data_IF_745199281919
#
_entry.id   IF_745199281919
#
_cell.length_a   1.000
_cell.length_b   1.000
_cell.length_c   1.000
_cell.angle_alpha   90.00
_cell.angle_beta   90.00
_cell.angle_gamma   90.00
#
_symmetry.space_group_name_H-M   'P 1'
#
loop_
_entity.id
_entity.type
_entity.pdbx_description
1 polymer ?
#
# COMPACT_ATOMS: atom_id res chain seq x y z
N UNK A 1 18.27 -29.06 19.92
CA UNK A 1 17.59 -27.17 19.07
C UNK A 1 16.22 -26.76 20.52
N UNK A 2 17.21 -25.57 21.15
CA UNK A 2 16.70 -24.95 22.31
C UNK A 2 15.60 -23.95 21.45
N UNK A 3 14.36 -24.22 21.79
CA UNK A 3 13.03 -23.67 21.07
C UNK A 3 12.17 -23.55 21.93
N UNK A 4 11.39 -22.64 21.54
CA UNK A 4 10.09 -22.36 22.70
C UNK A 4 8.97 -22.54 21.82
N UNK A 5 8.66 -23.46 22.91
CA UNK A 5 6.71 -24.21 23.16
C UNK A 5 6.19 -23.45 23.26
N UNK A 6 5.35 -22.76 21.76
CA UNK A 6 3.67 -21.81 22.73
C UNK A 6 3.09 -22.88 22.66
N UNK A 7 2.06 -23.15 23.51
CA UNK A 7 0.82 -24.12 23.58
C UNK A 7 -0.20 -23.04 23.85
N UNK A 8 -1.61 -22.84 22.89
CA UNK A 8 -2.64 -22.15 23.04
C UNK A 8 -3.70 -22.84 24.52
N UNK A 9 -3.50 -21.58 25.22
CA UNK A 9 -4.33 -21.75 26.17
C UNK A 9 -5.81 -21.34 25.79
N UNK A 10 -6.40 -22.73 25.36
CA UNK A 10 -7.85 -22.99 25.47
C UNK A 10 -9.09 -22.16 26.52
N UNK A 11 -8.51 -22.27 27.53
CA UNK A 11 -9.55 -21.70 28.40
C UNK A 11 -9.65 -20.26 28.41
N UNK A 12 -9.11 -19.58 28.07
CA UNK A 12 -8.80 -18.00 27.71
C UNK A 12 -9.15 -17.71 26.55
N UNK A 13 -9.05 -18.51 25.80
CA UNK A 13 -9.74 -18.28 24.08
C UNK A 13 -11.19 -18.72 24.60
N UNK A 14 -11.52 -19.64 25.19
CA UNK A 14 -13.36 -19.89 25.24
C UNK A 14 -13.82 -18.63 25.85
N UNK A 15 -12.81 -18.30 26.76
CA UNK A 15 -13.80 -16.79 27.49
C UNK A 15 -13.93 -15.98 26.67
N UNK A 16 -13.22 -15.87 25.75
CA UNK A 16 -13.20 -14.36 25.11
C UNK A 16 -14.13 -14.61 24.37
N UNK A 17 -14.14 -16.11 23.46
CA UNK A 17 -15.32 -16.56 22.51
C UNK A 17 -16.64 -16.50 23.03
N UNK A 18 -16.98 -15.87 24.30
CA UNK A 18 -18.23 -16.32 25.13
C UNK A 18 -18.79 -14.73 24.62
N UNK A 19 -18.50 -13.75 24.65
CA UNK A 19 -18.27 -12.20 24.62
C UNK A 19 -18.12 -12.18 22.43
N UNK A 20 -18.27 -12.68 22.11
CA UNK A 20 -18.29 -12.55 20.32
C UNK A 20 -19.49 -11.73 20.10
N UNK A 21 -20.27 -10.90 19.56
CA UNK A 21 -21.18 -10.63 19.15
C UNK A 21 -21.41 -11.34 18.03
N UNK A 22 -22.90 -11.16 17.36
CA UNK A 22 -23.35 -11.43 16.31
C UNK A 22 -23.52 -10.31 15.13
N UNK A 23 -23.34 -10.80 14.10
CA UNK A 23 -23.37 -9.32 12.85
C UNK A 23 -24.38 -10.19 11.81
N UNK A 24 -24.97 -9.25 10.86
CA UNK A 24 -26.05 -10.04 9.89
C UNK A 24 -25.22 -9.16 8.50
N UNK A 25 -25.40 -9.72 7.54
CA UNK A 25 -24.75 -9.12 5.99
C UNK A 25 -26.48 -9.14 5.49
N UNK A 26 -27.04 -8.23 5.24
CA UNK A 26 -27.67 -7.73 4.25
C UNK A 26 -26.92 -7.59 2.61
N UNK A 27 -27.74 -8.56 1.50
CA UNK A 27 -27.18 -8.05 0.32
C UNK A 27 -28.08 -8.26 -0.44
N UNK A 28 -28.06 -7.38 -1.65
CA UNK A 28 -29.13 -7.56 -2.93
C UNK A 28 -28.92 -8.37 -4.14
N UNK A 29 -27.75 -8.24 -4.30
CA UNK A 29 -27.04 -9.03 -5.49
C UNK A 29 -26.48 -10.54 -5.09
N UNK A 30 -25.52 -10.37 -4.18
CA UNK A 30 -24.50 -11.31 -3.87
C UNK A 30 -24.96 -12.46 -2.93
N UNK A 31 -25.65 -13.40 -3.23
CA UNK A 31 -26.13 -14.86 -3.15
C UNK A 31 -25.73 -16.06 -2.29
N UNK A 32 -23.92 -16.14 -2.75
CA UNK A 32 -23.01 -16.88 -1.65
C UNK A 32 -22.70 -15.87 -0.51
N UNK A 33 -22.88 -16.91 0.62
CA UNK A 33 -22.47 -16.59 1.76
C UNK A 33 -20.91 -15.46 2.18
N UNK A 34 -19.91 -16.85 1.58
CA UNK A 34 -18.49 -16.63 1.69
C UNK A 34 -17.91 -15.42 0.86
N UNK A 35 -18.68 -15.54 -0.42
CA UNK A 35 -18.71 -14.17 -1.16
C UNK A 35 -18.87 -12.71 -0.64
N UNK A 36 -20.32 -13.07 -0.18
CA UNK A 36 -20.50 -11.61 0.36
C UNK A 36 -19.58 -11.19 2.18
N UNK A 37 -18.97 -12.48 2.72
CA UNK A 37 -18.43 -11.84 3.39
C UNK A 37 -17.25 -11.64 3.08
N UNK A 38 -16.32 -11.83 1.82
CA UNK A 38 -15.46 -11.75 1.46
C UNK A 38 -15.07 -10.08 1.16
N UNK A 39 -16.60 -9.91 0.54
CA UNK A 39 -17.10 -8.54 -0.31
C UNK A 39 -16.49 -7.53 0.91
N UNK A 40 -17.65 -7.78 1.86
CA UNK A 40 -17.87 -7.26 3.10
C UNK A 40 -16.27 -6.75 3.57
N UNK A 41 -15.35 -8.23 4.64
CA UNK A 41 -14.39 -8.10 4.13
C UNK A 41 -12.90 -6.76 3.52
N UNK A 42 -13.64 -7.12 2.36
CA UNK A 42 -12.72 -5.84 1.55
C UNK A 42 -13.14 -4.65 1.80
N UNK A 43 -14.11 -4.18 2.36
CA UNK A 43 -14.35 -2.81 2.95
C UNK A 43 -12.81 -2.48 3.74
N UNK A 44 -12.35 -3.15 4.63
CA UNK A 44 -10.86 -2.88 5.31
C UNK A 44 -10.45 -2.44 4.31
N UNK A 45 -10.04 -2.86 3.27
CA UNK A 45 -9.26 -2.01 1.89
C UNK A 45 -9.58 -0.32 2.08
N UNK A 46 -10.58 -0.15 1.59
CA UNK A 46 -11.30 0.86 1.77
C UNK A 46 -10.91 1.91 2.83
N UNK A 47 -10.85 1.26 4.75
CA UNK A 47 -10.62 1.77 5.82
C UNK A 47 -8.96 2.23 5.43
N UNK A 48 -8.32 1.46 5.46
CA UNK A 48 -7.01 1.55 4.90
C UNK A 48 -6.41 2.49 4.26
N UNK A 49 -7.55 2.80 2.96
CA UNK A 49 -7.15 3.85 1.82
C UNK A 49 -7.49 5.32 2.33
N UNK A 50 -8.66 4.99 3.08
CA UNK A 50 -8.87 6.53 3.77
C UNK A 50 -8.12 7.07 4.86
N UNK A 51 -7.07 5.62 5.40
CA UNK A 51 -6.38 6.12 6.53
C UNK A 51 -5.51 6.95 6.06
N UNK A 52 -4.80 6.18 4.86
CA UNK A 52 -3.52 6.52 4.04
C UNK A 52 -3.79 8.16 3.14
N UNK A 53 -5.08 8.58 3.11
CA UNK A 53 -5.21 9.60 2.73
C UNK A 53 -5.44 10.81 3.83
N UNK A 54 -5.69 10.45 4.81
CA UNK A 54 -5.52 11.39 6.44
C UNK A 54 -4.14 11.04 6.56
N UNK A 55 -3.07 10.33 6.92
CA UNK A 55 -2.08 10.27 7.54
C UNK A 55 -0.75 10.25 6.53
N UNK A 56 -0.97 9.41 5.33
CA UNK A 56 0.44 9.28 4.58
C UNK A 56 0.59 10.41 3.77
N UNK A 57 -0.83 11.06 3.17
CA UNK A 57 -0.91 12.16 1.99
C UNK A 57 -1.45 13.82 2.45
N UNK A 58 -1.32 13.45 4.18
CA UNK A 58 -1.32 14.88 4.38
C UNK A 58 -2.93 15.59 4.00
N UNK A 59 -4.59 14.69 4.07
CA UNK A 59 -5.31 15.28 3.54
C UNK A 59 -6.29 15.67 5.04
N UNK A 60 -5.63 15.60 6.51
CA UNK A 60 -6.63 15.49 7.46
C UNK A 60 -6.20 17.15 7.51
N UNK A 61 -5.92 18.47 7.18
CA UNK A 61 -5.95 19.32 7.14
C UNK A 61 -6.26 19.94 5.25
N UNK A 62 -7.01 20.46 4.23
CA UNK A 62 -7.23 20.64 3.26
C UNK A 62 -6.19 22.17 2.93
N UNK A 63 -5.95 23.06 3.65
CA UNK A 63 -5.31 24.31 4.01
C UNK A 63 -5.09 25.19 2.32
N UNK A 64 -6.70 24.95 1.38
CA UNK A 64 -6.79 25.36 0.45
C UNK A 64 -7.58 26.26 0.64
N UNK A 65 -7.96 27.66 -0.03
CA UNK A 65 -8.99 28.57 0.09
C UNK A 65 -9.90 29.03 -1.15
N UNK A 66 -10.20 28.27 -2.13
CA UNK A 66 -10.91 27.55 -2.92
C UNK A 66 -11.89 26.17 -3.04
N UNK A 67 -13.24 26.12 -3.10
CA UNK A 67 -13.04 24.70 -3.69
C UNK A 67 -12.91 24.25 -5.05
N UNK A 68 -12.13 25.05 -5.91
CA UNK A 68 -11.77 24.49 -7.16
C UNK A 68 -10.25 24.20 -6.82
N UNK A 69 -9.63 24.26 -5.74
CA UNK A 69 -8.59 24.52 -5.27
C UNK A 69 -8.70 23.15 -4.68
N UNK A 70 -9.10 22.69 -3.91
CA UNK A 70 -10.42 21.58 -3.00
C UNK A 70 -10.22 20.67 -4.12
N UNK A 71 -10.86 20.85 -5.09
CA UNK A 71 -10.96 19.86 -6.06
C UNK A 71 -9.50 18.86 -6.62
N UNK A 72 -9.09 19.93 -7.31
CA UNK A 72 -7.36 20.04 -7.43
C UNK A 72 -6.45 19.38 -6.48
N UNK A 73 -6.39 19.68 -5.32
CA UNK A 73 -6.00 19.36 -4.49
C UNK A 73 -6.41 16.88 -4.27
N UNK A 74 -7.74 16.77 -3.98
CA UNK A 74 -8.35 15.87 -4.02
C UNK A 74 -8.32 14.87 -5.19
N UNK A 75 -7.75 15.28 -6.07
CA UNK A 75 -7.76 14.66 -7.84
C UNK A 75 -6.06 14.22 -7.43
N UNK A 76 -5.42 14.93 -7.01
CA UNK A 76 -3.64 14.73 -6.89
C UNK A 76 -4.06 13.76 -5.76
N UNK A 77 -4.75 13.55 -4.71
CA UNK A 77 -4.59 12.45 -3.49
C UNK A 77 -5.25 11.34 -4.48
N UNK A 78 -6.00 11.51 -4.99
CA UNK A 78 -6.99 10.35 -5.77
C UNK A 78 -5.54 9.27 -6.85
N UNK A 79 -5.02 10.10 -6.98
CA UNK A 79 -3.64 9.65 -8.06
C UNK A 79 -2.73 9.05 -7.65
N UNK A 80 -2.14 9.88 -6.11
CA UNK A 80 -1.10 9.53 -5.06
C UNK A 80 -1.72 7.86 -4.52
N UNK A 81 -3.05 7.86 -4.39
CA UNK A 81 -3.58 6.56 -3.54
C UNK A 81 -3.41 5.18 -4.76
N UNK A 82 -4.14 5.47 -6.16
CA UNK A 82 -3.53 4.63 -7.06
C UNK A 82 -2.14 4.46 -7.15
N UNK A 83 -1.28 4.89 -6.65
CA UNK A 83 0.26 4.46 -7.07
C UNK A 83 0.69 3.81 -5.30
N UNK A 84 0.16 4.48 -4.42
CA UNK A 84 0.45 3.78 -2.90
C UNK A 84 -0.15 2.15 -2.88
N UNK A 85 -1.53 1.97 -3.64
CA UNK A 85 -2.08 1.19 -3.54
C UNK A 85 -1.81 0.10 -4.69
N UNK A 86 -1.06 0.06 -5.40
CA UNK A 86 -0.49 -0.58 -6.70
C UNK A 86 0.88 -1.00 -5.71
N UNK A 87 2.00 -0.09 -5.53
CA UNK A 87 3.53 -0.72 -4.62
C UNK A 87 2.79 -1.49 -3.60
N UNK A 88 1.89 -1.29 -2.57
CA UNK A 88 1.36 -2.20 -1.22
C UNK A 88 0.72 -3.40 -1.99
N UNK A 89 0.56 -3.33 -2.72
CA UNK A 89 0.16 -5.00 -3.32
C UNK A 89 0.80 -5.60 -4.30
N UNK A 90 2.49 -4.74 -4.60
CA UNK A 90 3.06 -5.56 -5.17
C UNK A 90 3.95 -5.55 -4.38
N UNK A 91 4.23 -5.41 -3.03
CA UNK A 91 5.46 -5.38 -1.92
C UNK A 91 4.74 -6.49 -0.99
N UNK A 92 3.21 -6.35 -1.37
CA UNK A 92 2.81 -7.73 0.04
C UNK A 92 2.72 -9.52 -1.16
N UNK A 93 2.45 -9.07 -2.42
CA UNK A 93 2.50 -10.51 -3.42
C UNK A 93 4.10 -11.19 -3.55
N UNK A 94 4.91 -10.08 -3.37
CA UNK A 94 6.52 -10.47 -3.45
C UNK A 94 6.91 -10.57 -1.88
N UNK A 95 6.21 -10.56 -1.14
CA UNK A 95 6.60 -10.63 0.79
C UNK A 95 8.19 -9.38 0.65
N UNK A 96 7.56 -8.18 0.28
CA UNK A 96 8.81 -7.13 0.37
C UNK A 96 8.97 -6.66 2.07
N UNK A 97 7.52 -6.72 2.90
CA UNK A 97 7.01 -5.89 3.71
C UNK A 97 7.82 -6.84 5.13
N UNK A 98 8.63 -8.14 4.76
CA UNK A 98 9.64 -8.89 5.33
C UNK A 98 10.93 -8.10 6.03
N UNK A 99 11.23 -7.04 4.73
CA UNK A 99 12.41 -6.47 4.69
C UNK A 99 12.59 -5.16 4.45
N UNK A 100 11.32 -4.72 4.32
CA UNK A 100 11.34 -3.03 3.83
C UNK A 100 10.01 -2.53 3.77
N UNK A 101 10.41 -1.56 5.15
CA UNK A 101 8.70 -0.34 5.13
C UNK A 101 8.71 -0.08 3.62
N UNK A 102 7.59 0.58 2.91
CA UNK A 102 6.80 1.23 2.23
C UNK A 102 7.74 2.64 2.00
N UNK A 103 7.99 3.35 3.11
CA UNK A 103 9.59 4.70 3.18
C UNK A 103 10.46 4.23 2.93
N UNK A 104 11.03 3.22 3.29
CA UNK A 104 12.46 2.47 2.75
C UNK A 104 12.45 2.10 1.11
N UNK A 105 11.16 2.03 0.04
CA UNK A 105 11.62 1.57 -0.35
C UNK A 105 11.31 2.67 -1.59
N UNK A 106 10.18 3.66 -1.46
CA UNK A 106 10.63 4.73 -2.10
C UNK A 106 12.08 5.66 -1.90
N UNK A 107 12.60 5.60 -0.41
CA UNK A 107 13.18 6.49 -0.42
C UNK A 107 14.85 5.74 -1.20
N UNK A 108 14.72 4.15 -0.95
CA UNK A 108 15.91 3.86 -2.36
C UNK A 108 15.72 4.09 -3.92
N UNK A 109 14.47 4.27 -4.15
CA UNK A 109 14.39 4.48 -5.43
C UNK A 109 14.57 6.02 -5.61
N UNK A 110 14.49 7.54 -4.83
CA UNK A 110 14.33 8.59 -4.95
C UNK A 110 16.07 9.05 -5.11
N UNK A 111 16.59 8.06 -4.57
CA UNK A 111 18.30 8.74 -4.57
C UNK A 111 18.68 8.21 -6.48
N UNK A 112 17.50 7.79 -7.38
CA UNK A 112 17.91 7.71 -8.52
C UNK A 112 17.81 9.21 -9.26
N UNK A 113 19.25 9.83 -9.77
CA UNK A 113 19.20 10.72 -10.40
C UNK A 113 18.89 10.59 -11.86
N UNK A 114 18.21 11.96 -12.50
CA UNK A 114 17.86 11.99 -13.75
C UNK A 114 18.56 13.29 -14.54
N UNK A 115 18.65 13.39 -15.44
CA UNK A 115 20.02 14.36 -15.85
C UNK A 115 19.11 14.42 -17.60
N UNK A 116 18.92 15.90 -17.60
CA UNK A 116 18.26 16.42 -18.95
C UNK A 116 19.15 17.18 -19.22
N UNK A 117 19.85 17.09 -20.47
CA UNK A 117 20.49 17.76 -21.80
C UNK A 117 20.06 18.60 -22.67
N UNK A 118 19.60 19.93 -22.97
CA UNK A 118 18.31 20.34 -23.52
C UNK A 118 19.09 19.20 -25.95
N UNK A 119 18.13 18.88 -26.13
CA UNK A 119 18.34 18.31 -27.31
C UNK A 119 18.78 17.01 -27.32
N UNK A 120 18.93 16.10 -25.94
CA UNK A 120 19.19 15.08 -25.97
C UNK A 120 17.98 14.20 -25.26
N UNK A 121 17.96 13.08 -25.15
CA UNK A 121 17.08 12.51 -24.07
C UNK A 121 17.06 12.11 -22.78
N UNK A 122 16.41 12.36 -22.00
CA UNK A 122 16.80 12.21 -20.62
C UNK A 122 17.93 10.99 -20.13
N UNK A 123 18.82 11.38 -19.41
CA UNK A 123 19.77 10.15 -18.76
C UNK A 123 19.39 10.41 -17.32
N UNK A 124 19.70 8.48 -16.89
CA UNK A 124 19.24 8.29 -15.91
C UNK A 124 20.77 7.81 -15.44
N UNK A 125 21.17 8.28 -14.19
CA UNK A 125 22.11 8.11 -13.33
C UNK A 125 22.78 6.71 -13.27
N UNK A 126 23.34 5.94 -12.73
CA UNK A 126 24.31 4.63 -12.22
C UNK A 126 23.21 3.82 -11.48
N UNK A 127 22.14 3.22 -11.66
CA UNK A 127 21.42 2.27 -11.21
C UNK A 127 22.02 0.76 -10.35
N UNK A 128 21.99 0.92 -8.86
CA UNK A 128 22.55 -0.06 -8.42
C UNK A 128 21.56 -1.54 -8.62
N UNK A 129 21.87 -3.03 -8.34
CA UNK A 129 21.52 -4.03 -8.32
C UNK A 129 19.95 -4.16 -7.10
N UNK A 130 20.45 -3.73 -6.33
CA UNK A 130 19.31 -3.70 -5.35
C UNK A 130 18.05 -2.84 -5.91
N UNK A 131 18.13 -1.53 -6.71
CA UNK A 131 17.22 -1.08 -7.54
C UNK A 131 16.97 -1.39 -8.64
N UNK A 132 17.62 -1.99 -9.15
CA UNK A 132 17.20 -2.96 -9.96
C UNK A 132 16.04 -4.31 -9.93
N UNK A 133 16.58 -4.78 -8.89
CA UNK A 133 15.38 -5.57 -7.80
C UNK A 133 13.78 -5.18 -7.29
N UNK A 134 14.72 -4.05 -6.94
CA UNK A 134 13.20 -3.17 -6.55
C UNK A 134 12.17 -3.12 -7.60
N UNK A 135 12.62 -2.52 -8.71
CA UNK A 135 12.04 -2.30 -10.04
C UNK A 135 11.24 -3.55 -10.54
N UNK A 136 11.68 -4.61 -10.57
CA UNK A 136 11.13 -5.85 -10.85
C UNK A 136 10.21 -6.57 -9.92
N UNK A 137 10.48 -6.29 -8.51
CA UNK A 137 9.40 -7.43 -8.39
C UNK A 137 8.28 -6.30 -7.77
N UNK A 138 8.43 -4.87 -8.06
CA UNK A 138 7.79 -3.68 -8.14
C UNK A 138 6.46 -4.17 -9.20
N UNK A 139 6.96 -4.87 -10.20
CA UNK A 139 6.21 -4.85 -11.80
C UNK A 139 7.02 -4.16 -12.47
N UNK A 140 8.17 -3.29 -13.09
CA UNK A 140 8.41 -1.99 -13.21
C UNK A 140 9.59 -2.46 -14.48
N UNK A 141 9.67 -1.98 -15.60
CA UNK A 141 10.70 -2.48 -15.82
C UNK A 141 12.03 -0.88 -15.49
N UNK A 142 13.12 -1.59 -14.92
CA UNK A 142 14.13 -1.02 -14.59
C UNK A 142 14.79 0.24 -15.40
N UNK A 143 15.14 1.43 -14.93
CA UNK A 143 15.32 2.29 -16.31
C UNK A 143 16.74 1.80 -17.13
N UNK A 144 17.04 2.60 -18.34
CA UNK A 144 18.66 2.20 -19.19
C UNK A 144 19.36 3.63 -18.15
N UNK A 145 19.76 2.94 -17.12
CA UNK A 145 20.88 3.64 -16.86
C UNK A 145 22.14 3.67 -17.43
N UNK A 146 22.69 4.83 -17.27
CA UNK A 146 24.26 5.30 -17.79
C UNK A 146 25.07 3.87 -16.93
N UNK A 147 25.25 2.92 -17.60
CA UNK A 147 26.27 1.73 -16.96
C UNK A 147 27.35 1.84 -18.18
#
# INVERSE_FOLDING_TARGET
>A
VRGVKVVANEEAMAEAKRNYGYFALLSNEIKDAVEALEVYRNKDLVEKAFDNLKERLNLRRTVVSSEQSLNGKLFVQFIALIFLSSITKRMQENNLFKNYTMQEVLDELDIIECFEVPGQQLQIGETTKRQIELYTKLGVTPPASLQ
#
